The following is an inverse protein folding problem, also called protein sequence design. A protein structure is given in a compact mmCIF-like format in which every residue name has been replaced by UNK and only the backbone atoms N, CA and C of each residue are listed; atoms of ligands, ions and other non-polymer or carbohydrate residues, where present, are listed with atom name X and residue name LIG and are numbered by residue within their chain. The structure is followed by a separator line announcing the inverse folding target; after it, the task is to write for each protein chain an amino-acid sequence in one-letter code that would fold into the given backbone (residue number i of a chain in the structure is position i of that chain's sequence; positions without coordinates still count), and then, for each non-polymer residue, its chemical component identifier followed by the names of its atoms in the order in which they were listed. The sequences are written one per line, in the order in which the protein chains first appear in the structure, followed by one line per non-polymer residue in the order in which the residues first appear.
data_IF_600268936594
#
_entry.id   IF_600268936594
#
_cell.length_a   1.000
_cell.length_b   1.000
_cell.length_c   1.000
_cell.angle_alpha   90.00
_cell.angle_beta   90.00
_cell.angle_gamma   90.00
#
_symmetry.space_group_name_H-M   'P 1'
#
loop_
_entity.id
_entity.type
_entity.pdbx_description
1 polymer ?
#
# COMPACT_ATOMS: atom_id res chain seq x y z
N UNK A 1 -3.21 12.57 29.31
CA UNK A 1 -3.43 12.58 27.53
C UNK A 1 -5.21 12.68 26.94
N UNK A 2 -6.40 13.58 26.41
CA UNK A 2 -7.48 13.40 25.84
C UNK A 2 -7.35 12.19 25.10
N UNK A 3 -8.69 11.20 25.37
CA UNK A 3 -8.92 10.32 24.09
C UNK A 3 -8.74 10.87 22.62
N UNK A 4 -8.96 12.32 22.62
CA UNK A 4 -9.08 13.18 20.90
C UNK A 4 -7.68 13.04 20.71
N UNK A 5 -7.02 13.30 21.27
CA UNK A 5 -5.64 13.61 21.26
C UNK A 5 -5.15 11.86 20.92
N UNK A 6 -4.99 11.10 21.63
CA UNK A 6 -4.90 9.30 21.23
C UNK A 6 -5.07 9.07 19.57
N UNK A 7 -6.06 9.56 19.43
CA UNK A 7 -7.01 8.83 18.20
C UNK A 7 -6.16 9.55 17.10
N UNK A 8 -6.11 11.07 17.27
CA UNK A 8 -5.66 12.08 16.06
C UNK A 8 -4.00 11.24 15.90
N UNK A 9 -3.02 11.31 17.28
CA UNK A 9 -1.97 10.80 16.71
C UNK A 9 -2.23 9.37 15.83
N UNK A 10 -3.14 8.42 16.03
CA UNK A 10 -2.89 7.08 15.64
C UNK A 10 -2.97 7.63 14.01
N UNK A 11 -3.88 8.14 13.94
CA UNK A 11 -4.31 8.53 12.27
C UNK A 11 -3.07 9.56 11.52
N UNK A 12 -2.67 10.26 12.42
CA UNK A 12 -1.22 10.49 11.71
C UNK A 12 -0.25 10.10 11.58
N UNK A 13 -0.26 8.90 12.59
CA UNK A 13 0.82 7.96 12.21
C UNK A 13 0.44 6.77 11.21
N UNK A 14 -0.55 6.29 10.65
CA UNK A 14 -1.50 5.66 9.50
C UNK A 14 -0.71 6.71 8.22
N UNK A 15 -1.33 7.82 8.72
CA UNK A 15 -0.79 8.91 7.30
C UNK A 15 0.58 9.06 6.99
N UNK A 16 1.35 9.15 8.03
CA UNK A 16 2.96 9.74 8.13
C UNK A 16 3.78 8.15 7.58
N UNK A 17 2.85 6.99 7.44
CA UNK A 17 3.04 5.76 6.89
C UNK A 17 2.90 5.36 5.47
N UNK A 18 1.59 5.53 5.09
CA UNK A 18 1.16 5.62 3.82
C UNK A 18 1.24 6.64 2.88
N UNK A 19 1.31 7.56 3.06
CA UNK A 19 1.93 8.73 2.23
C UNK A 19 3.10 8.87 1.36
N UNK A 20 3.95 8.55 2.18
CA UNK A 20 5.54 8.18 1.47
C UNK A 20 5.35 6.97 0.47
N UNK A 21 4.38 5.73 0.67
CA UNK A 21 4.46 5.19 -0.71
C UNK A 21 3.07 5.12 -1.58
N UNK A 22 2.33 5.83 -0.97
CA UNK A 22 1.06 6.68 -1.78
C UNK A 22 1.90 7.18 -2.83
N UNK A 23 2.56 8.01 -2.93
CA UNK A 23 3.51 9.33 -4.09
C UNK A 23 4.67 8.79 -4.39
N UNK A 24 5.47 7.84 -3.77
CA UNK A 24 6.36 6.72 -4.57
C UNK A 24 5.82 6.04 -5.70
N UNK A 25 4.59 4.66 -5.43
CA UNK A 25 3.78 4.34 -6.16
C UNK A 25 3.37 4.86 -7.39
N UNK A 26 2.38 6.30 -6.56
CA UNK A 26 2.13 6.82 -7.89
C UNK A 26 3.06 7.39 -8.62
N UNK A 27 3.92 8.49 -8.48
CA UNK A 27 4.99 8.81 -9.77
C UNK A 27 5.47 7.65 -10.68
N UNK A 28 5.58 6.49 -9.76
CA UNK A 28 6.90 5.26 -10.59
C UNK A 28 5.49 4.74 -11.38
N UNK A 29 4.34 4.96 -11.34
CA UNK A 29 3.32 4.07 -11.77
C UNK A 29 3.09 5.11 -13.02
N UNK A 30 2.77 6.53 -12.86
CA UNK A 30 2.91 7.80 -13.66
C UNK A 30 3.85 7.32 -14.80
N UNK A 31 5.17 7.25 -14.31
CA UNK A 31 6.05 7.38 -15.30
C UNK A 31 6.22 6.21 -16.08
N UNK A 32 6.12 4.84 -15.66
CA UNK A 32 6.01 3.77 -16.55
C UNK A 32 4.55 3.85 -17.46
N UNK A 33 3.62 4.32 -17.23
CA UNK A 33 2.43 4.19 -17.99
C UNK A 33 2.53 5.46 -19.28
N UNK A 34 3.14 6.86 -18.86
CA UNK A 34 3.81 7.94 -20.08
C UNK A 34 4.86 7.11 -20.66
N UNK A 35 6.05 6.23 -20.23
CA UNK A 35 7.31 5.92 -21.11
C UNK A 35 6.75 4.14 -21.50
N UNK A 36 5.65 4.10 -21.39
CA UNK A 36 5.23 3.11 -22.37
C UNK A 36 4.40 3.20 -24.06
N UNK A 37 5.37 2.44 -24.73
CA UNK A 37 5.02 2.29 -26.24
C UNK A 37 3.97 1.44 -26.73
N UNK A 38 3.09 0.88 -25.53
CA UNK A 38 2.54 -0.63 -25.71
C UNK A 38 1.22 0.26 -26.66
N UNK A 39 0.41 -0.48 -27.17
CA UNK A 39 -1.13 0.11 -27.99
C UNK A 39 -1.91 0.38 -26.57
N UNK A 40 -2.26 -0.51 -25.16
CA UNK A 40 -2.61 -0.11 -24.09
C UNK A 40 -1.54 0.47 -23.40
N UNK A 41 -1.03 1.82 -22.98
CA UNK A 41 -0.16 1.83 -21.94
C UNK A 41 -0.38 1.40 -20.46
N UNK A 42 0.75 0.71 -20.52
CA UNK A 42 0.71 0.20 -18.90
C UNK A 42 2.21 0.11 -18.14
N UNK A 43 2.24 1.02 -16.45
CA UNK A 43 3.33 0.73 -15.95
C UNK A 43 4.36 -0.01 -16.45
N UNK A 44 4.06 -1.13 -16.32
CA UNK A 44 5.00 -2.53 -16.54
C UNK A 44 4.28 -3.70 -15.17
N UNK A 45 4.92 -4.84 -15.76
CA UNK A 45 4.90 -6.28 -14.59
C UNK A 45 5.36 -5.95 -13.10
N UNK A 46 6.76 -5.49 -13.26
CA UNK A 46 7.33 -5.35 -12.37
C UNK A 46 6.30 -4.40 -11.38
N UNK A 47 6.30 -3.28 -11.80
CA UNK A 47 5.57 -1.83 -10.99
C UNK A 47 4.11 -2.79 -10.71
N UNK A 48 3.57 -3.62 -11.43
CA UNK A 48 1.97 -4.03 -10.66
C UNK A 48 2.80 -5.44 -9.73
N UNK A 49 3.51 -5.86 -9.87
CA UNK A 49 4.31 -6.69 -8.70
C UNK A 49 4.46 -5.96 -7.23
N UNK A 50 5.05 -5.43 -7.26
CA UNK A 50 6.04 -4.52 -6.46
C UNK A 50 4.91 -3.86 -5.60
N UNK A 51 3.81 -3.09 -6.23
CA UNK A 51 2.78 -1.92 -5.87
C UNK A 51 1.73 -2.78 -5.62
N UNK A 52 1.13 -3.58 -6.26
CA UNK A 52 0.18 -4.63 -5.73
C UNK A 52 0.02 -5.52 -5.42
N UNK A 53 0.26 -6.24 -6.15
CA UNK A 53 0.16 -7.65 -5.81
C UNK A 53 1.08 -8.23 -4.60
N UNK A 54 2.47 -8.07 -4.24
CA UNK A 54 2.93 -8.20 -3.09
C UNK A 54 2.11 -7.02 -1.96
N UNK A 55 1.73 -5.98 -1.90
CA UNK A 55 0.60 -5.42 -0.82
C UNK A 55 -0.22 -6.07 -0.28
N UNK A 56 -0.83 -6.57 -1.42
CA UNK A 56 -2.27 -7.52 -0.92
C UNK A 56 -1.58 -8.67 -0.23
N UNK A 57 -0.53 -9.44 -0.89
CA UNK A 57 0.00 -10.77 -0.34
C UNK A 57 0.43 -10.06 1.16
N UNK A 58 0.81 -8.98 1.61
CA UNK A 58 0.80 -8.81 3.11
C UNK A 58 -0.46 -8.01 3.86
N UNK A 59 -1.55 -7.68 3.36
CA UNK A 59 -2.89 -7.83 3.66
C UNK A 59 -3.80 -8.82 4.01
N UNK A 60 -3.55 -10.05 2.86
CA UNK A 60 -4.14 -11.73 2.86
C UNK A 60 -3.27 -12.11 4.06
N UNK A 61 -2.04 -11.76 4.42
CA UNK A 61 -1.38 -12.26 5.46
C UNK A 61 -1.51 -11.83 7.02
N UNK A 62 -2.05 -10.54 7.04
CA UNK A 62 -2.39 -9.97 7.98
C UNK A 62 -3.57 -10.62 8.63
N UNK A 63 -4.82 -10.46 7.55
CA UNK A 63 -5.75 -11.06 8.04
C UNK A 63 -6.27 -11.98 8.26
N UNK A 64 -5.46 -13.09 7.62
CA UNK A 64 -5.06 -14.93 8.27
C UNK A 64 -4.45 -14.98 9.06
N UNK A 65 -3.49 -13.92 9.49
CA UNK A 65 -2.83 -14.00 11.02
C UNK A 65 -4.14 -13.38 12.65
N UNK A 66 -5.10 -12.23 11.85
CA UNK A 66 -5.68 -11.84 13.06
C UNK A 66 -6.55 -13.19 12.72
N UNK A 67 -7.31 -13.53 11.40
CA UNK A 67 -8.38 -14.92 11.71
C UNK A 67 -7.99 -15.92 12.14
N UNK A 68 -7.16 -16.42 12.15
CA UNK A 68 -6.52 -17.73 12.92
C UNK A 68 -6.19 -17.65 14.72
N UNK A 69 -6.47 -16.86 14.94
CA UNK A 69 -6.36 -15.86 16.45
C UNK A 69 -4.94 -16.59 16.86
N UNK A 70 -4.23 -15.38 16.84
CA UNK A 70 -3.26 -15.30 17.82
C UNK A 70 -2.60 -15.87 19.00
N UNK A 71 -3.40 -17.14 19.72
CA UNK A 71 -3.27 -17.48 20.25
C UNK A 71 -2.86 -19.10 20.21
N UNK A 72 -1.61 -19.15 18.84
CA UNK A 72 -0.79 -20.29 19.13
C UNK A 72 0.45 -20.07 19.84
N UNK A 73 0.76 -20.82 21.32
CA UNK A 73 1.95 -20.42 22.12
C UNK A 73 2.87 -20.43 21.60
N UNK A 74 3.38 -20.02 20.71
CA UNK A 74 4.74 -19.20 19.92
C UNK A 74 4.64 -18.10 18.99
N UNK A 75 3.54 -17.49 19.23
CA UNK A 75 3.54 -16.20 18.55
C UNK A 75 4.61 -15.26 18.85
N UNK A 76 4.84 -14.98 17.39
CA UNK A 76 6.02 -13.99 17.68
C UNK A 76 5.71 -12.32 18.32
N UNK A 77 6.36 -11.76 19.11
CA UNK A 77 6.23 -10.59 20.02
C UNK A 77 6.18 -9.67 19.06
N UNK A 78 6.22 -9.82 17.66
CA UNK A 78 6.41 -8.32 16.39
C UNK A 78 4.31 -8.83 15.71
N UNK A 79 3.79 -9.62 16.09
CA UNK A 79 2.84 -10.17 15.76
C UNK A 79 1.45 -8.48 15.79
N UNK A 80 1.61 -8.04 17.51
CA UNK A 80 0.97 -7.46 17.21
C UNK A 80 1.03 -6.00 16.30
N UNK A 81 2.30 -6.01 16.23
CA UNK A 81 2.80 -4.64 15.43
C UNK A 81 2.31 -4.89 13.93
N UNK A 82 2.28 -5.86 13.20
CA UNK A 82 1.80 -6.47 11.77
C UNK A 82 0.51 -5.19 10.78
N UNK A 83 -0.52 -4.15 11.84
CA UNK A 83 -1.33 -4.20 11.74
C UNK A 83 -0.36 -2.65 10.80
N UNK A 84 0.93 -1.90 11.32
CA UNK A 84 1.42 -1.10 10.94
C UNK A 84 2.19 -1.39 9.37
N UNK A 85 1.73 -2.38 8.72
CA UNK A 85 2.06 -2.66 7.59
C UNK A 85 0.85 -2.23 6.65
N UNK A 86 -0.21 -2.13 7.34
CA UNK A 86 -1.22 -1.72 6.46
C UNK A 86 -1.16 -0.36 5.55
N UNK A 87 -1.07 0.56 6.55
CA UNK A 87 -0.99 1.88 5.87
C UNK A 87 0.02 2.37 5.14
N UNK A 88 1.15 1.10 4.43
CA UNK A 88 2.27 1.56 3.81
C UNK A 88 1.53 0.55 2.46
N UNK A 89 1.30 -0.46 2.44
CA UNK A 89 0.57 -1.77 1.46
C UNK A 89 -0.65 -0.71 0.95
N UNK A 90 -1.91 -0.11 1.85
CA UNK A 90 -2.57 0.42 1.17
C UNK A 90 -2.32 1.78 0.53
N UNK A 91 -1.44 2.26 0.85
CA UNK A 91 -0.70 3.39 0.07
C UNK A 91 -0.07 3.28 -1.23
N UNK A 92 0.43 2.43 -0.93
CA UNK A 92 1.20 1.88 -2.40
C UNK A 92 0.08 1.19 -3.36
N UNK A 93 -0.76 0.35 -3.07
CA UNK A 93 -1.86 0.09 -4.39
C UNK A 93 -2.71 1.85 -4.57
N UNK A 94 -3.03 2.34 -3.69
CA UNK A 94 -3.86 3.45 -4.24
C UNK A 94 -2.91 4.64 -5.23
N UNK A 95 -1.79 4.73 -4.56
CA UNK A 95 -0.76 5.29 -5.31
C UNK A 95 -0.82 5.03 -6.68
N UNK A 96 -0.79 3.74 -6.94
CA UNK A 96 -0.49 3.29 -7.91
C UNK A 96 -1.50 3.40 -9.06
N UNK A 97 -2.90 2.92 -8.52
CA UNK A 97 -4.27 3.41 -9.20
C UNK A 97 -4.15 4.59 -9.56
N UNK A 98 -4.05 5.86 -9.04
CA UNK A 98 -4.08 6.80 -9.31
C UNK A 98 -2.92 7.18 -10.44
N UNK A 99 -1.74 6.86 -10.12
CA UNK A 99 -0.58 7.29 -11.03
C UNK A 99 -0.80 6.73 -12.64
N UNK A 100 -1.22 5.49 -12.34
CA UNK A 100 -1.77 4.81 -13.75
C UNK A 100 -2.91 4.80 -14.53
N UNK A 101 -3.99 5.49 -14.17
CA UNK A 101 -5.31 6.60 -14.35
C UNK A 101 -4.61 7.78 -14.87
N UNK A 102 -4.03 8.72 -13.78
CA UNK A 102 -3.15 10.05 -14.65
C UNK A 102 -2.42 9.97 -16.02
N UNK A 103 -1.64 8.51 -15.84
CA UNK A 103 -0.59 8.55 -16.74
C UNK A 103 -1.81 8.29 -18.30
N UNK A 104 -2.56 7.48 -17.96
CA UNK A 104 -3.37 7.59 -19.18
C UNK A 104 -3.82 8.26 -19.93
N UNK A 105 -4.56 8.91 -18.88
CA UNK A 105 -5.29 10.51 -19.18
C UNK A 105 -4.25 11.42 -20.30
N UNK A 106 -2.69 11.65 -19.80
CA UNK A 106 -1.91 12.09 -20.19
C UNK A 106 -1.72 11.48 -22.14
N UNK A 107 -1.88 10.72 -22.27
CA UNK A 107 -1.44 9.34 -23.55
C UNK A 107 -2.39 9.68 -24.61
N UNK A 108 -4.16 9.44 -24.19
CA UNK A 108 -5.15 9.36 -24.81
C UNK A 108 -5.82 11.20 -24.86
#
# INVERSE_FOLDING_TARGET
MTELISRLTVYFLYAMSSVPFLVWAGRSAYCGTVASTAPAPWPGITSTIFRVLLPLTVIFLYAWNVSAGAEAANTSEWIPFQFLLLPPALGSIAGYGIGYFMGKRRII
#
